data_IF_335757438185
#
_entry.id   IF_335757438185
#
_cell.length_a   1.000
_cell.length_b   1.000
_cell.length_c   1.000
_cell.angle_alpha   90.00
_cell.angle_beta   90.00
_cell.angle_gamma   90.00
#
_symmetry.space_group_name_H-M   'P 1'
#
loop_
_entity.id
_entity.type
_entity.pdbx_description
1 polymer ?
#
# COMPACT_ATOMS: atom_id res chain seq x y z
N UNK A 1 -60.47 -57.97 23.15
CA UNK A 1 -59.57 -58.04 24.21
C UNK A 1 -57.99 -58.25 24.00
N UNK A 2 -57.59 -57.18 23.62
CA UNK A 2 -56.09 -56.82 24.10
C UNK A 2 -54.91 -56.00 23.54
N UNK A 3 -55.49 -55.25 23.39
CA UNK A 3 -54.84 -54.13 22.71
C UNK A 3 -52.96 -53.86 22.93
N UNK A 4 -52.19 -53.67 21.77
CA UNK A 4 -50.77 -53.76 22.22
C UNK A 4 -50.41 -52.79 21.31
N UNK A 5 -49.84 -51.37 22.28
CA UNK A 5 -49.54 -50.36 21.63
C UNK A 5 -47.88 -50.62 21.70
N UNK A 6 -47.49 -50.08 20.57
CA UNK A 6 -46.51 -49.82 20.15
C UNK A 6 -45.76 -48.06 19.86
N UNK A 7 -44.78 -48.31 21.06
CA UNK A 7 -44.40 -46.66 21.54
C UNK A 7 -43.25 -46.78 20.63
N UNK A 8 -43.72 -45.42 19.56
CA UNK A 8 -42.06 -45.24 18.67
C UNK A 8 -41.17 -43.97 19.26
N UNK A 9 -40.21 -44.88 19.76
CA UNK A 9 -38.75 -43.75 20.65
C UNK A 9 -38.22 -42.95 19.30
N UNK A 10 -38.89 -41.54 19.17
CA UNK A 10 -38.40 -40.62 18.66
C UNK A 10 -37.18 -39.71 19.06
N UNK A 11 -35.50 -40.06 19.09
CA UNK A 11 -34.44 -40.03 19.63
C UNK A 11 -34.40 -38.53 19.09
N UNK A 12 -34.68 -37.56 19.71
CA UNK A 12 -34.32 -36.59 19.18
C UNK A 12 -32.97 -35.99 19.34
N UNK A 13 -32.05 -35.59 18.13
CA UNK A 13 -31.06 -35.25 17.82
C UNK A 13 -30.81 -33.69 18.21
N UNK A 14 -30.25 -33.37 19.85
CA UNK A 14 -30.24 -31.76 19.88
C UNK A 14 -29.00 -31.39 18.86
N UNK A 15 -29.49 -31.04 17.79
CA UNK A 15 -28.16 -30.19 17.37
C UNK A 15 -27.84 -28.83 18.08
N UNK A 16 -26.58 -29.21 18.86
CA UNK A 16 -26.21 -27.67 19.54
C UNK A 16 -25.92 -26.87 18.44
N UNK A 17 -26.81 -25.73 18.26
CA UNK A 17 -26.20 -24.34 17.58
C UNK A 17 -25.02 -23.79 18.10
N UNK A 18 -23.91 -24.32 17.60
CA UNK A 18 -22.81 -23.55 17.73
C UNK A 18 -23.38 -22.29 17.17
N UNK A 19 -23.07 -20.93 18.48
CA UNK A 19 -23.28 -19.82 17.90
C UNK A 19 -22.56 -19.11 16.68
N UNK A 20 -23.53 -18.81 15.77
CA UNK A 20 -22.61 -18.61 14.23
C UNK A 20 -21.17 -17.78 15.00
N UNK A 21 -19.27 -18.69 14.11
CA UNK A 21 -18.88 -18.09 13.77
C UNK A 21 -19.24 -16.94 13.58
N UNK A 22 -18.93 -15.54 14.46
CA UNK A 22 -19.27 -14.22 13.44
C UNK A 22 -18.07 -14.45 12.53
N UNK A 23 -18.14 -14.00 11.45
CA UNK A 23 -17.23 -14.58 10.19
C UNK A 23 -16.59 -13.09 10.77
N UNK A 24 -15.01 -13.34 10.69
CA UNK A 24 -14.08 -12.61 11.70
C UNK A 24 -14.11 -11.11 11.10
N UNK A 25 -14.53 -10.29 11.83
CA UNK A 25 -14.66 -8.71 11.72
C UNK A 25 -13.26 -8.56 10.99
N UNK A 26 -13.55 -7.65 9.01
CA UNK A 26 -12.27 -7.32 9.04
C UNK A 26 -11.37 -6.70 9.40
N UNK A 27 -10.00 -7.58 10.17
CA UNK A 27 -8.81 -6.51 10.55
C UNK A 27 -9.08 -4.85 10.05
N UNK A 28 -9.26 -4.27 10.93
CA UNK A 28 -9.29 -2.83 10.89
C UNK A 28 -7.77 -2.56 10.20
N UNK A 29 -8.05 -1.68 9.13
CA UNK A 29 -6.83 -1.72 8.37
C UNK A 29 -6.23 -0.18 9.04
N UNK A 30 -5.53 -0.62 9.40
CA UNK A 30 -4.44 0.73 10.23
C UNK A 30 -4.25 1.81 9.02
N UNK A 31 -4.13 3.10 9.59
CA UNK A 31 -4.18 4.52 8.89
C UNK A 31 -2.30 4.02 8.24
N UNK A 32 -2.27 4.77 7.36
CA UNK A 32 -0.72 4.87 7.04
C UNK A 32 -0.09 6.30 6.66
N UNK A 33 0.62 6.69 7.13
CA UNK A 33 1.17 7.98 7.11
C UNK A 33 -0.12 8.94 7.80
N UNK A 34 -0.75 8.68 8.56
CA UNK A 34 -2.23 9.47 8.76
C UNK A 34 -3.25 9.59 7.82
N UNK A 35 -3.23 8.90 7.18
CA UNK A 35 -4.26 8.60 5.89
C UNK A 35 -4.96 7.17 6.11
N UNK A 36 -6.20 7.59 6.30
CA UNK A 36 -7.00 6.62 6.52
C UNK A 36 -7.23 5.51 5.46
N UNK A 37 -7.74 4.29 5.57
CA UNK A 37 -7.92 3.15 4.27
C UNK A 37 -9.38 3.86 3.98
N UNK A 38 -10.10 3.38 2.88
CA UNK A 38 -11.06 3.80 1.98
C UNK A 38 -11.37 2.68 1.25
N UNK A 39 -11.44 1.64 1.86
CA UNK A 39 -11.88 0.27 0.96
C UNK A 39 -13.25 0.25 0.09
N UNK A 40 -13.79 1.02 0.58
CA UNK A 40 -15.10 0.85 0.18
C UNK A 40 -15.17 1.63 -1.68
N UNK A 41 -14.32 2.85 -1.32
CA UNK A 41 -14.34 3.99 -2.65
C UNK A 41 -13.51 2.84 -3.06
N UNK A 42 -12.04 2.60 -2.94
CA UNK A 42 -11.41 1.88 -3.41
C UNK A 42 -10.80 0.17 -3.26
N UNK A 43 -11.69 -0.60 -3.50
CA UNK A 43 -12.06 -1.93 -3.58
C UNK A 43 -10.31 -2.38 -3.61
N UNK A 44 -9.54 -3.54 -3.13
CA UNK A 44 -8.81 -4.32 -3.11
C UNK A 44 -8.78 -5.78 -2.83
N UNK A 45 -9.93 -6.32 -3.33
CA UNK A 45 -9.71 -7.91 -2.76
C UNK A 45 -9.36 -8.77 -3.97
N UNK A 46 -9.38 -7.95 -5.28
CA UNK A 46 -8.47 -8.80 -6.29
C UNK A 46 -7.57 -8.14 -7.47
N UNK A 47 -6.30 -8.46 -7.90
CA UNK A 47 -5.68 -7.54 -9.06
C UNK A 47 -6.13 -6.48 -9.68
N UNK A 48 -7.47 -6.89 -10.46
CA UNK A 48 -8.00 -5.87 -11.42
C UNK A 48 -8.80 -4.97 -10.49
N UNK A 49 -9.55 -5.44 -9.25
CA UNK A 49 -9.63 -4.21 -8.64
C UNK A 49 -8.78 -3.33 -7.92
N UNK A 50 -8.11 -3.81 -7.46
CA UNK A 50 -7.19 -2.86 -7.58
C UNK A 50 -6.00 -1.87 -7.89
N UNK A 51 -6.32 -2.60 -9.37
CA UNK A 51 -6.03 -1.82 -10.61
C UNK A 51 -6.71 -0.58 -11.22
N UNK A 52 -8.36 -1.11 -11.13
CA UNK A 52 -9.66 -0.08 -11.34
C UNK A 52 -9.20 0.65 -10.38
N UNK A 53 -9.27 0.77 -9.05
CA UNK A 53 -9.09 1.64 -7.76
C UNK A 53 -7.51 2.62 -7.99
N UNK A 54 -6.93 2.08 -8.75
CA UNK A 54 -5.44 2.86 -8.47
C UNK A 54 -5.44 4.03 -9.73
N UNK A 55 -6.34 3.36 -10.94
CA UNK A 55 -6.74 4.60 -11.96
C UNK A 55 -7.96 5.37 -11.56
N UNK A 56 -8.79 5.00 -10.95
CA UNK A 56 -10.02 5.73 -10.14
C UNK A 56 -9.19 6.84 -9.26
N UNK A 57 -8.52 6.54 -8.15
CA UNK A 57 -7.23 7.37 -7.69
C UNK A 57 -6.61 8.52 -8.16
N UNK A 58 -6.12 7.90 -9.65
CA UNK A 58 -5.61 8.52 -10.25
C UNK A 58 -6.34 9.98 -11.08
N UNK A 59 -7.61 9.37 -11.33
CA UNK A 59 -8.10 10.29 -11.95
C UNK A 59 -9.03 11.86 -11.09
N UNK A 60 -9.22 11.17 -9.68
CA UNK A 60 -9.72 11.69 -9.01
C UNK A 60 -8.00 12.96 -7.81
N UNK A 61 -7.04 12.22 -8.44
CA UNK A 61 -5.69 13.34 -8.40
C UNK A 61 -5.40 13.01 -6.74
N UNK A 62 -6.22 11.68 -6.19
CA UNK A 62 -5.82 10.63 -4.93
C UNK A 62 -4.35 10.61 -5.08
N UNK A 63 -3.21 11.09 -5.11
CA UNK A 63 -2.07 10.45 -5.25
C UNK A 63 -1.66 9.76 -3.93
N UNK A 64 -1.85 10.68 -2.88
CA UNK A 64 -1.24 10.43 -1.41
C UNK A 64 -2.36 9.06 -1.06
N UNK A 65 -3.41 8.56 -1.37
CA UNK A 65 -3.78 7.28 -0.86
C UNK A 65 -3.28 6.02 -2.07
N UNK A 66 -3.17 6.53 -3.10
CA UNK A 66 -2.34 5.70 -4.14
C UNK A 66 -1.18 5.09 -3.59
N UNK A 67 0.07 5.90 -2.97
CA UNK A 67 1.12 5.91 -2.25
C UNK A 67 1.13 5.38 -1.08
N UNK A 68 0.11 5.60 -0.20
CA UNK A 68 -0.58 5.38 1.31
C UNK A 68 -0.53 3.53 1.45
N UNK A 69 -1.86 2.95 0.09
CA UNK A 69 -2.81 2.25 0.47
C UNK A 69 -3.01 1.14 -0.42
N UNK A 70 -2.37 2.06 -1.59
CA UNK A 70 -2.30 0.86 -3.14
C UNK A 70 -0.96 0.72 -3.47
N UNK A 71 -0.19 1.18 -3.03
CA UNK A 71 1.55 0.58 -3.59
C UNK A 71 1.78 -0.32 -2.41
N UNK A 72 2.59 -1.20 -3.03
CA UNK A 72 3.19 -2.49 -2.12
C UNK A 72 4.16 -1.51 -0.42
N UNK A 73 3.17 -1.96 0.44
CA UNK A 73 3.69 -1.34 1.72
C UNK A 73 5.11 -1.47 1.75
N UNK A 74 5.90 -2.23 1.55
CA UNK A 74 7.41 -2.92 2.18
C UNK A 74 8.13 -1.94 1.23
N UNK A 75 7.77 -1.54 -0.52
CA UNK A 75 8.34 -0.89 -1.13
C UNK A 75 8.02 1.04 -0.59
N UNK A 76 6.74 1.08 -0.38
CA UNK A 76 6.84 3.01 0.28
C UNK A 76 7.46 2.86 1.55
N UNK A 77 7.64 1.62 2.12
CA UNK A 77 8.37 2.21 3.47
C UNK A 77 10.16 2.21 3.29
N UNK A 78 10.35 1.25 2.42
CA UNK A 78 11.67 1.59 1.93
C UNK A 78 12.21 2.62 1.81
N UNK A 79 11.06 3.11 0.42
CA UNK A 79 11.61 4.42 -0.65
C UNK A 79 11.47 6.00 0.57
N UNK A 80 10.61 5.81 2.01
CA UNK A 80 10.36 6.52 2.98
C UNK A 80 11.68 6.63 3.45
N UNK A 81 12.07 5.43 4.45
CA UNK A 81 13.01 5.63 4.89
C UNK A 81 14.38 6.10 4.63
N UNK A 82 14.42 5.23 3.14
CA UNK A 82 15.96 5.98 2.45
C UNK A 82 15.98 7.37 2.30
N UNK A 83 15.01 7.99 2.10
CA UNK A 83 14.62 9.83 1.69
C UNK A 83 14.61 10.17 3.10
N UNK A 84 14.20 9.64 4.17
CA UNK A 84 13.99 10.08 5.33
C UNK A 84 15.14 11.03 5.87
N UNK A 85 16.20 9.95 5.46
CA UNK A 85 17.30 10.21 5.89
C UNK A 85 18.34 11.84 5.57
N UNK A 86 17.84 12.08 3.92
CA UNK A 86 17.96 13.72 3.49
C UNK A 86 17.14 14.70 4.08
N UNK A 87 16.00 14.25 4.63
CA UNK A 87 15.05 15.55 5.83
C UNK A 87 15.51 15.63 7.38
N UNK A 88 16.47 14.88 7.74
CA UNK A 88 16.54 14.59 9.29
C UNK A 88 16.94 15.70 9.62
N UNK A 89 18.81 16.12 9.50
CA UNK A 89 18.75 17.84 9.61
C UNK A 89 18.14 19.22 9.31
N UNK A 90 17.76 19.18 8.10
CA UNK A 90 16.45 20.36 8.05
C UNK A 90 15.41 20.40 9.09
N UNK A 91 14.84 19.31 9.50
CA UNK A 91 13.91 18.59 10.55
C UNK A 91 14.53 19.21 11.87
N UNK A 92 15.57 18.80 12.10
CA UNK A 92 16.37 19.11 13.41
C UNK A 92 16.63 20.56 14.40
N UNK A 93 17.14 20.93 12.53
CA UNK A 93 17.07 22.72 13.00
C UNK A 93 15.62 23.26 12.75
N UNK A 94 14.57 22.89 12.58
CA UNK A 94 13.39 23.16 12.55
C UNK A 94 12.94 23.13 13.79
N UNK A 95 13.07 21.97 14.51
CA UNK A 95 12.56 21.08 15.52
C UNK A 95 13.14 22.02 17.01
N UNK A 96 14.71 22.35 16.84
CA UNK A 96 15.60 22.99 18.08
C UNK A 96 15.23 24.39 18.01
N UNK A 97 15.25 25.29 16.88
CA UNK A 97 14.75 26.51 17.02
C UNK A 97 13.08 26.58 17.43
N UNK A 98 11.94 25.60 17.52
CA UNK A 98 10.89 25.51 18.07
C UNK A 98 10.87 25.39 19.51
N UNK A 99 11.53 24.49 19.89
CA UNK A 99 12.25 23.94 20.84
C UNK A 99 12.68 25.05 22.04
N UNK A 100 13.44 25.58 21.25
CA UNK A 100 14.10 26.97 22.16
C UNK A 100 13.34 28.04 22.72
N UNK A 101 12.01 28.25 21.41
CA UNK A 101 11.14 29.15 21.54
C UNK A 101 10.13 28.96 22.69
N UNK A 102 9.87 27.59 22.25
CA UNK A 102 9.10 27.17 23.95
C UNK A 102 9.07 27.50 24.81
N UNK A 103 10.43 26.83 25.05
CA UNK A 103 11.43 26.97 26.72
C UNK A 103 11.62 28.49 26.68
N UNK A 104 11.64 29.19 25.80
CA UNK A 104 12.12 30.50 26.36
C UNK A 104 10.12 31.64 27.04
N UNK A 105 9.43 30.78 26.41
CA UNK A 105 8.05 31.35 26.25
C UNK A 105 7.23 30.56 26.85
N UNK A 106 7.42 29.89 27.61
CA UNK A 106 6.31 29.25 28.50
C UNK A 106 5.09 29.30 28.34
N UNK A 107 4.50 30.11 28.82
CA UNK A 107 2.97 31.11 28.80
C UNK A 107 2.53 30.50 27.51
N UNK A 108 2.89 31.02 26.28
CA UNK A 108 2.40 30.43 25.36
C UNK A 108 2.01 29.30 24.59
N UNK A 109 2.57 28.15 25.43
CA UNK A 109 2.23 26.76 24.94
C UNK A 109 1.46 26.27 26.12
N UNK A 110 1.01 25.17 25.91
CA UNK A 110 0.23 24.40 27.17
C UNK A 110 1.28 23.06 27.09
N UNK A 111 1.27 22.51 28.30
CA UNK A 111 2.45 21.47 28.56
C UNK A 111 2.20 20.47 27.24
N UNK A 112 1.31 19.78 26.96
CA UNK A 112 0.99 19.43 26.31
C UNK A 112 1.39 18.87 24.52
N UNK A 113 1.64 20.68 24.42
CA UNK A 113 2.28 20.64 23.00
C UNK A 113 3.42 21.06 22.72
N UNK A 114 4.37 20.96 24.21
CA UNK A 114 5.96 21.58 24.10
C UNK A 114 6.70 20.43 23.84
N UNK A 115 7.69 20.72 22.77
CA UNK A 115 8.66 19.43 22.25
C UNK A 115 9.14 18.93 23.68
N UNK A 116 9.48 17.71 23.21
CA UNK A 116 10.46 17.06 24.29
C UNK A 116 11.73 17.68 24.55
N UNK A 117 12.28 17.91 26.15
CA UNK A 117 13.49 18.35 26.51
C UNK A 117 14.33 16.96 26.42
N UNK A 118 13.86 15.78 26.69
CA UNK A 118 14.68 14.72 26.90
C UNK A 118 15.07 14.40 25.47
N UNK A 119 16.39 14.14 25.51
CA UNK A 119 17.35 13.78 24.11
C UNK A 119 17.12 12.54 23.30
N UNK A 120 16.32 11.45 23.42
CA UNK A 120 16.09 10.32 23.12
C UNK A 120 14.55 10.57 21.99
N UNK A 121 13.26 11.81 23.16
CA UNK A 121 12.28 11.56 22.65
C UNK A 121 12.40 12.49 21.27
N UNK A 122 12.90 13.51 21.75
CA UNK A 122 13.47 14.29 20.43
C UNK A 122 14.14 13.93 19.36
N UNK A 123 15.38 13.11 19.84
CA UNK A 123 15.89 12.42 18.58
C UNK A 123 14.69 11.56 17.12
N UNK A 124 13.68 10.83 17.91
CA UNK A 124 12.54 10.52 18.15
C UNK A 124 11.46 11.33 17.00
N UNK A 125 11.64 12.29 17.45
CA UNK A 125 10.67 13.24 16.90
C UNK A 125 11.04 13.82 15.52
N UNK A 126 12.69 13.79 15.50
CA UNK A 126 13.13 14.07 14.28
C UNK A 126 12.90 13.11 13.43
N UNK A 127 12.77 12.24 13.49
CA UNK A 127 12.93 10.67 12.45
C UNK A 127 11.20 10.67 12.53
N UNK A 128 10.42 10.93 12.96
CA UNK A 128 8.95 11.05 13.01
C UNK A 128 9.40 12.17 11.68
N UNK A 129 9.24 13.39 11.99
CA UNK A 129 9.43 14.55 11.19
C UNK A 129 9.79 14.32 9.97
N UNK A 130 11.07 13.46 9.63
CA UNK A 130 11.80 13.45 8.15
C UNK A 130 11.26 12.28 7.48
N UNK A 131 10.63 11.28 8.23
CA UNK A 131 9.87 10.35 7.58
C UNK A 131 8.29 11.21 6.88
N UNK A 132 7.99 11.79 7.88
CA UNK A 132 6.44 12.52 7.07
C UNK A 132 7.19 13.50 5.77
N UNK A 133 8.31 14.42 5.67
CA UNK A 133 8.36 14.88 4.69
C UNK A 133 8.67 14.12 3.71
N UNK A 134 9.49 13.05 3.85
CA UNK A 134 10.30 11.57 2.84
C UNK A 134 8.85 11.32 2.29
N UNK A 135 7.87 11.16 2.68
CA UNK A 135 6.34 10.47 1.99
C UNK A 135 5.48 12.27 1.30
N UNK A 136 5.37 13.43 1.51
CA UNK A 136 5.01 13.84 1.14
C UNK A 136 5.88 14.40 -0.29
N UNK A 137 7.48 13.99 -0.21
CA UNK A 137 8.23 14.19 -1.56
C UNK A 137 7.89 12.64 -2.43
N UNK A 138 7.51 11.69 -1.62
CA UNK A 138 7.02 10.75 -2.26
C UNK A 138 5.89 10.78 -3.02
N UNK A 139 4.99 11.03 -2.68
CA UNK A 139 3.80 11.42 -3.23
C UNK A 139 3.97 12.83 -4.44
N UNK A 140 4.65 13.58 -4.20
CA UNK A 140 5.04 14.37 -5.06
C UNK A 140 4.97 13.95 -6.06
N UNK A 141 6.80 13.03 -6.10
CA UNK A 141 7.03 12.39 -7.59
C UNK A 141 6.55 11.61 -8.46
N UNK A 142 5.37 10.60 -7.49
CA UNK A 142 4.75 9.99 -8.30
C UNK A 142 3.66 10.66 -8.87
N UNK A 143 3.06 11.54 -8.06
CA UNK A 143 2.62 12.65 -8.80
C UNK A 143 2.90 13.23 -10.56
N UNK A 144 3.98 13.86 -9.96
CA UNK A 144 5.09 14.73 -11.25
C UNK A 144 5.22 13.44 -12.50
N UNK A 145 5.16 12.06 -12.49
CA UNK A 145 5.73 11.20 -13.24
C UNK A 145 4.02 10.82 -13.97
N UNK A 146 2.94 10.70 -13.22
CA UNK A 146 2.09 10.47 -13.66
C UNK A 146 1.20 11.50 -14.65
N UNK A 147 1.62 13.16 -14.21
CA UNK A 147 1.70 13.97 -15.15
C UNK A 147 2.72 14.04 -16.34
N UNK A 148 3.96 13.36 -16.37
CA UNK A 148 4.54 13.80 -17.63
C UNK A 148 4.34 12.30 -18.16
N UNK A 149 3.83 11.30 -18.06
CA UNK A 149 3.42 10.54 -19.22
C UNK A 149 1.90 10.26 -18.80
N UNK A 150 0.59 10.78 -19.40
CA UNK A 150 0.00 10.75 -19.88
C UNK A 150 -1.04 9.41 -20.51
N UNK A 151 0.26 8.81 -21.58
CA UNK A 151 0.02 7.38 -22.03
C UNK A 151 0.10 6.63 -21.71
N UNK A 152 0.29 6.71 -20.25
CA UNK A 152 0.56 5.55 -19.41
C UNK A 152 -0.38 5.14 -18.59
N UNK A 153 -1.36 6.23 -18.25
CA UNK A 153 -2.83 6.28 -17.65
C UNK A 153 -3.72 5.49 -18.76
N UNK A 154 -3.87 5.62 -20.22
CA UNK A 154 -4.64 4.56 -21.55
C UNK A 154 -3.99 3.51 -21.56
N UNK A 155 -2.91 3.24 -21.33
CA UNK A 155 -2.10 1.71 -21.22
C UNK A 155 -2.83 1.01 -19.75
N UNK A 156 -2.70 1.78 -18.97
CA UNK A 156 -3.44 0.67 -17.59
C UNK A 156 -4.75 0.77 -17.70
N UNK A 157 -5.59 1.45 -17.99
CA UNK A 157 -7.02 1.62 -18.84
C UNK A 157 -7.36 0.05 -19.76
N UNK A 158 -6.28 0.43 -20.74
CA UNK A 158 -6.32 -0.76 -21.57
C UNK A 158 -6.01 -2.48 -20.76
N UNK A 159 -4.86 -2.64 -20.14
CA UNK A 159 -4.50 -3.67 -18.97
C UNK A 159 -6.07 -3.92 -18.49
N UNK A 160 -6.77 -2.89 -17.93
CA UNK A 160 -7.51 -3.36 -16.95
C UNK A 160 -8.87 -3.76 -18.09
N UNK A 161 -9.12 -3.53 -18.75
CA UNK A 161 -10.13 -4.25 -20.17
C UNK A 161 -10.00 -4.98 -20.05
N UNK A 162 -9.02 -5.54 -21.39
CA UNK A 162 -8.47 -6.42 -21.97
C UNK A 162 -7.13 -7.04 -21.34
N UNK A 163 -6.05 -6.96 -20.47
CA UNK A 163 -5.57 -7.74 -20.04
C UNK A 163 -5.52 -8.88 -18.97
N UNK A 164 -4.41 -9.75 -19.61
CA UNK A 164 -4.94 -10.98 -19.20
C UNK A 164 -3.66 -10.91 -17.81
N UNK A 165 -4.30 -11.39 -16.76
CA UNK A 165 -3.83 -11.71 -15.41
C UNK A 165 -3.66 -13.35 -15.40
N UNK A 166 -2.07 -13.70 -15.11
CA UNK A 166 -1.58 -14.36 -14.87
C UNK A 166 -1.72 -15.04 -12.95
N UNK A 167 -1.72 -15.93 -12.58
CA UNK A 167 -0.78 -16.01 -10.94
C UNK A 167 0.16 -16.64 -11.05
N UNK A 168 1.54 -15.91 -9.89
CA UNK A 168 2.52 -16.02 -9.62
C UNK A 168 2.58 -16.81 -7.86
N UNK A 169 3.80 -17.17 -8.00
CA UNK A 169 4.26 -17.42 -6.55
C UNK A 169 3.55 -16.47 -5.35
N UNK A 170 3.91 -15.34 -5.60
CA UNK A 170 3.59 -14.23 -4.36
C UNK A 170 2.49 -13.66 -4.78
N UNK A 171 1.67 -13.30 -6.08
CA UNK A 171 0.62 -12.52 -6.57
C UNK A 171 -0.03 -12.86 -8.01
N UNK A 172 0.21 -11.55 -8.42
CA UNK A 172 -0.01 -11.63 -9.90
C UNK A 172 0.25 -10.61 -11.25
N UNK A 173 0.38 -11.55 -12.11
CA UNK A 173 0.83 -10.72 -13.15
C UNK A 173 -0.16 -9.96 -14.36
N UNK A 174 -0.18 -8.94 -14.71
CA UNK A 174 -1.05 -8.75 -15.49
C UNK A 174 -0.74 -7.99 -16.44
N UNK A 175 -0.66 -8.36 -18.29
CA UNK A 175 0.22 -8.22 -19.24
C UNK A 175 -1.25 -7.48 -20.66
N UNK A 176 -1.00 -7.05 -21.87
CA UNK A 176 -1.67 -7.06 -22.41
C UNK A 176 -0.47 -6.76 -24.02
N UNK A 177 -1.23 -7.66 -24.99
CA UNK A 177 -0.76 -7.48 -26.07
C UNK A 177 0.20 -6.44 -26.81
N UNK A 178 -0.76 -5.41 -26.83
CA UNK A 178 -0.61 -4.42 -27.36
C UNK A 178 0.29 -3.51 -26.41
N UNK A 179 0.31 -3.39 -25.22
CA UNK A 179 1.21 -2.74 -24.26
C UNK A 179 2.67 -3.51 -24.62
N UNK A 180 3.02 -3.31 -25.29
CA UNK A 180 4.89 -3.48 -25.52
C UNK A 180 5.55 -3.56 -24.30
N UNK A 181 6.14 -4.20 -23.17
CA UNK A 181 7.49 -4.22 -22.18
C UNK A 181 6.80 -3.23 -21.17
N UNK A 182 5.26 -3.43 -20.62
CA UNK A 182 4.87 -3.02 -19.86
C UNK A 182 3.96 -4.21 -19.30
N UNK A 183 4.46 -4.70 -17.99
CA UNK A 183 3.90 -5.66 -17.46
C UNK A 183 3.35 -5.11 -15.94
N UNK A 184 2.40 -5.23 -15.09
CA UNK A 184 1.77 -4.99 -14.23
C UNK A 184 2.24 -6.03 -13.10
N UNK A 185 2.40 -5.99 -11.95
CA UNK A 185 2.58 -6.78 -11.08
C UNK A 185 2.09 -6.66 -9.64
N UNK A 186 1.37 -7.91 -8.96
CA UNK A 186 0.92 -7.15 -8.13
C UNK A 186 1.32 -8.19 -6.96
N UNK A 187 1.13 -7.84 -5.67
CA UNK A 187 1.23 -8.77 -4.56
C UNK A 187 0.17 -8.50 -3.62
N UNK A 188 -0.25 -9.74 -3.21
CA UNK A 188 -1.54 -9.83 -2.41
C UNK A 188 -0.73 -9.97 -0.65
N UNK A 189 -0.86 -9.56 0.04
CA UNK A 189 -0.84 -9.36 1.62
C UNK A 189 -1.87 -9.11 2.92
N UNK A 190 -1.78 -10.35 3.70
CA UNK A 190 -3.56 -10.76 4.21
C UNK A 190 -4.63 -10.90 3.31
N UNK A 191 -5.07 -10.11 2.92
CA UNK A 191 -6.40 -10.51 2.49
C UNK A 191 -6.55 -8.98 1.51
N UNK A 192 -5.64 -8.14 0.62
CA UNK A 192 -5.51 -7.28 0.18
C UNK A 192 -4.46 -7.44 -0.91
N UNK A 193 -4.75 -6.91 -2.20
CA UNK A 193 -4.07 -6.46 -3.07
C UNK A 193 -3.56 -5.30 -3.36
N UNK A 194 -1.85 -4.85 -3.94
CA UNK A 194 -1.28 -4.17 -3.92
C UNK A 194 -0.41 -4.46 -4.90
N UNK A 195 0.00 -2.52 -5.79
CA UNK A 195 0.89 -3.05 -6.90
C UNK A 195 1.82 -3.13 -6.56
N UNK A 196 2.80 -3.57 -7.34
CA UNK A 196 4.35 -3.96 -6.67
C UNK A 196 5.49 -3.22 -8.01
N UNK A 197 6.11 -2.42 -7.37
CA UNK A 197 7.61 -1.13 -8.10
C UNK A 197 8.17 -2.58 -8.44
N UNK A 198 8.14 -3.27 -9.63
CA UNK A 198 8.40 -4.48 -10.81
C UNK A 198 9.06 -4.38 -11.57
N UNK A 199 10.48 -4.50 -12.12
CA UNK A 199 10.35 -4.68 -13.66
C UNK A 199 10.48 -5.69 -14.04
N UNK A 200 10.50 -5.97 -14.84
CA UNK A 200 10.58 -7.91 -15.82
C UNK A 200 12.21 -7.14 -16.13
N UNK A 201 12.84 -7.95 -15.67
CA UNK A 201 14.20 -8.62 -15.87
C UNK A 201 14.55 -9.27 -17.23
N UNK A 202 14.52 -7.97 -17.99
CA UNK A 202 14.48 -8.14 -19.38
C UNK A 202 16.09 -9.04 -19.55
N UNK A 203 15.93 -10.33 -20.01
CA UNK A 203 17.66 -10.61 -19.94
C UNK A 203 18.20 -10.28 -21.00
N UNK A 204 19.51 -9.73 -20.46
CA UNK A 204 20.65 -8.81 -20.99
C UNK A 204 20.43 -9.29 -22.86
N UNK A 205 20.08 -8.60 -23.88
CA UNK A 205 20.10 -8.83 -25.45
C UNK A 205 21.66 -9.29 -25.39
N UNK A 206 21.17 -10.65 -25.56
CA UNK A 206 22.61 -11.77 -26.23
C UNK A 206 23.53 -10.93 -27.27
N UNK A 207 24.03 -10.60 -26.88
CA UNK A 207 25.64 -9.82 -27.88
C UNK A 207 25.84 -11.03 -28.75
N UNK A 208 25.36 -10.45 -30.11
CA UNK A 208 25.99 -11.82 -31.11
C UNK A 208 27.25 -11.79 -30.70
N UNK A 209 28.02 -13.18 -30.91
CA UNK A 209 29.65 -12.96 -31.10
C UNK A 209 30.10 -12.36 -31.78
N UNK A 210 31.41 -11.63 -32.03
CA UNK A 210 31.50 -10.83 -32.81
C UNK A 210 32.24 -11.71 -34.13
N UNK A 211 31.71 -11.12 -35.17
CA UNK A 211 31.83 -11.42 -36.31
C UNK A 211 33.15 -11.76 -36.44
N UNK A 212 34.03 -12.85 -36.74
CA UNK A 212 35.34 -13.50 -36.90
C UNK A 212 35.18 -12.35 -38.47
N UNK A 213 35.80 -11.48 -38.52
CA UNK A 213 36.34 -10.68 -39.47
C UNK A 213 37.44 -11.94 -40.48
N UNK A 214 37.19 -11.94 -41.26
CA UNK A 214 38.20 -13.04 -42.34
C UNK A 214 39.31 -12.56 -42.20
N UNK A 215 40.47 -13.37 -41.74
CA UNK A 215 41.56 -12.99 -42.43
C UNK A 215 41.62 -13.86 -43.90
#
# INVERSE_FOLDING_TARGET
MRLVFAIALVSGSMALAQPPKDPDLPKEIPARFGIPPKVKAYPQDSAKKTLLSAIEAIEKGDTTYIVAHLLDPGFVEFRVADRAKQFEAPAEIELSRLRDFQIRNPEKYPVADRLPTDRAKFAALIIERSREQAFKQLVRDVQSKLMDDPLSIKDLQKLLRDGMVTDTETGAKLTHADVKDKALYFRKIDDRWFLENRQEDIPAPVVPPPKKEGM
#
